data_IF_609635602908
#
_entry.id   IF_609635602908
#
_cell.length_a   1.000
_cell.length_b   1.000
_cell.length_c   1.000
_cell.angle_alpha   90.00
_cell.angle_beta   90.00
_cell.angle_gamma   90.00
#
_symmetry.space_group_name_H-M   'P 1'
#
loop_
_entity.id
_entity.type
_entity.pdbx_description
1 polymer ?
#
# COMPACT_ATOMS: atom_id res chain seq x y z
N UNK A 1 1.81 18.94 22.27
CA UNK A 1 2.13 17.64 22.18
C UNK A 1 1.50 16.47 21.73
N UNK A 2 0.31 16.20 22.83
CA UNK A 2 -0.26 15.28 22.71
C UNK A 2 -0.43 14.88 21.02
N UNK A 3 -1.46 15.62 20.08
CA UNK A 3 -0.90 15.52 18.38
C UNK A 3 0.21 15.00 18.34
N UNK A 4 1.43 15.37 18.32
CA UNK A 4 2.58 14.64 17.57
C UNK A 4 2.59 13.72 18.55
N UNK A 5 2.46 13.15 19.22
CA UNK A 5 3.02 12.01 20.40
C UNK A 5 1.48 10.92 19.37
N UNK A 6 0.25 11.34 19.24
CA UNK A 6 -0.25 10.66 18.62
C UNK A 6 0.04 9.90 17.55
N UNK A 7 0.13 10.75 16.54
CA UNK A 7 0.93 11.14 14.66
C UNK A 7 2.17 9.57 15.31
N UNK A 8 3.27 10.20 15.56
CA UNK A 8 4.49 9.22 16.53
C UNK A 8 4.08 7.72 16.70
N UNK A 9 2.90 7.78 17.51
CA UNK A 9 2.54 6.56 17.92
C UNK A 9 2.17 5.40 17.01
N UNK A 10 0.89 6.50 15.94
CA UNK A 10 0.32 5.52 14.96
C UNK A 10 0.99 5.37 14.30
N UNK A 11 1.84 6.05 13.49
CA UNK A 11 3.26 5.62 12.55
C UNK A 11 4.39 4.43 12.77
N UNK A 12 4.86 4.10 13.88
CA UNK A 12 5.37 3.44 14.67
C UNK A 12 4.48 1.97 15.07
N UNK A 13 3.35 1.76 15.19
CA UNK A 13 2.37 1.08 15.04
C UNK A 13 2.16 0.44 13.98
N UNK A 14 2.03 1.21 12.66
CA UNK A 14 1.58 1.13 11.53
C UNK A 14 3.09 0.34 10.79
N UNK A 15 4.41 1.26 11.48
CA UNK A 15 5.74 0.30 10.63
C UNK A 15 5.76 -0.75 11.13
N UNK A 16 5.92 -1.09 12.14
CA UNK A 16 5.78 -2.35 13.16
C UNK A 16 4.86 -3.49 12.26
N UNK A 17 3.38 -3.18 12.30
CA UNK A 17 2.52 -3.86 11.45
C UNK A 17 3.07 -4.23 10.47
N UNK A 18 3.31 -3.75 9.26
CA UNK A 18 3.85 -3.58 8.10
C UNK A 18 4.95 -4.32 7.50
N UNK A 19 6.34 -4.48 9.17
CA UNK A 19 7.25 -5.66 9.10
C UNK A 19 6.75 -6.72 9.08
N UNK A 20 5.97 -7.21 9.99
CA UNK A 20 5.30 -8.33 10.40
C UNK A 20 4.60 -9.14 9.19
N UNK A 21 3.61 -8.29 8.64
CA UNK A 21 3.14 -8.62 7.42
C UNK A 21 4.26 -8.93 5.67
N UNK A 22 5.26 -8.27 6.01
CA UNK A 22 5.99 -8.42 4.93
C UNK A 22 6.84 -9.95 5.67
N UNK A 23 6.95 -10.04 6.36
CA UNK A 23 7.66 -11.22 7.24
C UNK A 23 6.84 -12.69 6.77
N UNK A 24 5.81 -12.43 7.44
CA UNK A 24 4.72 -13.10 7.05
C UNK A 24 4.13 -13.46 5.30
N UNK A 25 4.25 -13.05 4.40
CA UNK A 25 4.24 -13.44 3.51
C UNK A 25 5.46 -13.69 2.49
N UNK A 26 6.60 -13.10 2.74
CA UNK A 26 7.58 -14.31 2.54
C UNK A 26 7.87 -15.67 3.12
N UNK A 27 7.45 -15.80 4.16
CA UNK A 27 7.15 -17.11 4.89
C UNK A 27 5.68 -17.98 3.93
N UNK A 28 4.92 -17.85 3.90
CA UNK A 28 4.09 -18.00 2.58
C UNK A 28 4.49 -18.34 1.58
N UNK A 29 5.55 -17.43 1.02
CA UNK A 29 5.76 -17.65 -0.49
C UNK A 29 6.91 -18.55 -0.34
N UNK A 30 8.03 -18.99 1.13
CA UNK A 30 9.05 -19.63 1.04
C UNK A 30 8.30 -21.38 1.24
N UNK A 31 7.13 -21.08 1.96
CA UNK A 31 6.59 -22.64 2.20
C UNK A 31 6.23 -22.88 0.76
N UNK A 32 5.60 -22.62 -0.07
CA UNK A 32 5.15 -23.17 -1.32
C UNK A 32 6.32 -23.18 -1.97
N UNK A 33 7.52 -22.64 -2.44
CA UNK A 33 8.50 -22.99 -2.99
C UNK A 33 8.99 -24.38 -2.55
N UNK A 34 9.02 -24.65 -1.32
CA UNK A 34 9.26 -26.10 -0.61
C UNK A 34 8.77 -27.72 -0.93
N UNK A 35 7.60 -26.73 -1.50
CA UNK A 35 6.90 -28.02 -1.57
C UNK A 35 6.57 -28.31 -3.57
N UNK A 36 7.68 -27.88 -4.11
CA UNK A 36 7.61 -27.60 -5.19
C UNK A 36 8.97 -27.72 -6.25
N UNK A 37 9.41 -28.84 -5.14
CA UNK A 37 10.60 -29.61 -5.95
C UNK A 37 10.77 -31.46 -5.72
N UNK A 38 11.48 -31.87 -6.86
CA UNK A 38 10.65 -32.59 -7.62
C UNK A 38 10.38 -34.04 -7.04
N UNK A 39 9.36 -34.15 -7.17
CA UNK A 39 8.70 -35.76 -6.77
C UNK A 39 7.44 -35.68 -7.59
N UNK A 40 7.78 -36.30 -8.71
CA UNK A 40 6.92 -36.32 -10.05
C UNK A 40 5.70 -37.17 -9.47
N UNK A 41 5.06 -36.16 -10.38
CA UNK A 41 3.78 -37.42 -10.40
C UNK A 41 2.67 -37.42 -9.62
N UNK A 42 1.07 -36.48 -10.37
CA UNK A 42 -0.22 -37.15 -9.99
C UNK A 42 -0.76 -36.26 -8.68
N UNK A 43 -1.00 -35.24 -8.47
CA UNK A 43 -2.08 -34.46 -8.00
C UNK A 43 -2.29 -33.28 -8.22
N UNK A 44 -3.23 -33.28 -9.24
CA UNK A 44 -4.65 -32.37 -9.67
C UNK A 44 -5.46 -33.39 -10.46
N UNK A 45 -6.30 -33.89 -9.91
CA UNK A 45 -7.81 -34.47 -10.27
C UNK A 45 -8.89 -32.82 -10.37
N UNK A 46 -8.02 -32.31 -11.36
CA UNK A 46 -9.26 -30.90 -11.66
C UNK A 46 -10.58 -31.66 -11.99
N UNK A 47 -11.29 -31.38 -11.00
CA UNK A 47 -12.81 -31.89 -10.90
C UNK A 47 -13.32 -31.20 -12.29
N UNK A 48 -13.41 -31.99 -13.18
CA UNK A 48 -14.36 -32.17 -14.56
C UNK A 48 -15.31 -32.18 -13.94
N UNK A 49 -16.29 -31.44 -13.22
CA UNK A 49 -17.80 -31.46 -13.49
C UNK A 49 -18.51 -29.78 -14.01
N UNK A 50 -17.72 -30.12 -15.91
CA UNK A 50 -18.59 -29.19 -16.44
C UNK A 50 -20.53 -29.49 -16.20
N UNK A 51 -21.02 -28.49 -15.87
CA UNK A 51 -22.41 -28.51 -15.46
C UNK A 51 -22.63 -27.43 -16.98
N UNK A 52 -22.54 -28.04 -18.15
CA UNK A 52 -23.36 -27.06 -19.49
C UNK A 52 -24.87 -27.18 -19.34
N UNK A 53 -25.51 -26.22 -18.36
CA UNK A 53 -26.77 -26.02 -19.13
C UNK A 53 -26.79 -25.25 -20.29
N UNK A 54 -27.04 -25.93 -21.51
CA UNK A 54 -27.70 -25.71 -22.75
C UNK A 54 -28.78 -24.83 -22.18
N UNK A 55 -29.24 -23.42 -23.01
CA UNK A 55 -30.20 -22.79 -22.85
C UNK A 55 -30.47 -22.07 -24.13
N UNK A 56 -30.34 -22.84 -25.04
CA UNK A 56 -30.90 -22.79 -26.59
C UNK A 56 -32.50 -22.74 -26.37
N UNK A 57 -32.68 -21.25 -26.66
CA UNK A 57 -34.63 -20.99 -26.44
C UNK A 57 -34.24 -19.81 -26.99
N UNK A 58 -34.37 -19.91 -28.73
CA UNK A 58 -34.75 -19.12 -29.68
C UNK A 58 -35.34 -17.55 -29.13
N UNK A 59 -34.98 -16.32 -30.02
CA UNK A 59 -35.71 -15.14 -30.82
C UNK A 59 -36.04 -14.15 -29.95
N UNK A 60 -35.71 -13.22 -30.38
CA UNK A 60 -36.08 -11.51 -29.15
C UNK A 60 -34.93 -10.62 -29.45
N UNK A 61 -35.50 -10.08 -30.42
CA UNK A 61 -35.12 -8.51 -30.78
C UNK A 61 -35.81 -7.30 -29.77
N UNK A 62 -34.28 -7.34 -29.23
CA UNK A 62 -34.17 -5.91 -28.00
C UNK A 62 -32.94 -5.48 -27.59
N UNK A 63 -32.91 -4.09 -28.53
CA UNK A 63 -31.71 -3.11 -28.21
C UNK A 63 -32.37 -2.35 -26.82
N UNK A 64 -31.73 -3.10 -25.45
CA UNK A 64 -32.13 -2.53 -24.21
C UNK A 64 -30.69 -2.71 -23.13
N UNK A 65 -30.42 -1.46 -23.15
CA UNK A 65 -29.63 -0.79 -21.91
C UNK A 65 -28.49 -1.83 -20.61
N UNK A 66 -26.72 -1.75 -21.55
CA UNK A 66 -26.36 -1.89 -20.48
C UNK A 66 -26.07 -1.39 -18.93
N UNK A 67 -27.20 -1.22 -18.66
CA UNK A 67 -27.62 -0.42 -17.11
C UNK A 67 -27.64 -1.30 -16.01
N UNK A 68 -27.98 -2.26 -16.30
CA UNK A 68 -28.13 -3.34 -15.08
C UNK A 68 -26.40 -4.22 -14.80
N UNK A 69 -25.26 -4.33 -15.63
CA UNK A 69 -24.43 -4.69 -15.88
C UNK A 69 -23.04 -3.69 -14.70
N UNK A 70 -23.35 -2.23 -15.70
CA UNK A 70 -22.63 -1.70 -14.56
C UNK A 70 -22.52 -1.00 -13.31
N UNK A 71 -24.27 -0.87 -13.15
CA UNK A 71 -25.16 -0.92 -11.65
C UNK A 71 -24.50 -2.10 -10.75
N UNK A 72 -24.10 -3.63 -10.90
CA UNK A 72 -23.52 -4.38 -10.83
C UNK A 72 -22.11 -4.27 -10.38
N UNK A 73 -21.08 -3.85 -11.30
CA UNK A 73 -19.93 -3.80 -11.20
C UNK A 73 -19.16 -2.15 -10.09
N UNK A 74 -20.50 -1.19 -10.21
CA UNK A 74 -19.91 0.27 -9.63
C UNK A 74 -20.25 -0.43 -8.04
N UNK A 75 -21.39 -1.24 -7.77
CA UNK A 75 -21.72 -1.56 -6.55
C UNK A 75 -19.95 -2.39 -5.58
N UNK A 76 -19.65 -3.68 -6.41
CA UNK A 76 -18.49 -4.33 -6.15
C UNK A 76 -17.09 -3.35 -6.22
N UNK A 77 -16.86 -2.66 -7.14
CA UNK A 77 -15.70 -1.74 -6.93
C UNK A 77 -16.14 -0.88 -5.87
N UNK A 78 -16.85 -0.61 -5.04
CA UNK A 78 -17.15 0.45 -4.14
C UNK A 78 -16.87 -0.78 -2.90
N UNK A 79 -17.58 -2.12 -3.16
CA UNK A 79 -16.89 -2.84 -2.05
C UNK A 79 -15.30 -3.42 -2.09
N UNK A 80 -14.84 -3.53 -3.51
CA UNK A 80 -13.36 -4.12 -3.22
C UNK A 80 -12.33 -2.50 -2.60
N UNK A 81 -12.56 -1.49 -2.89
CA UNK A 81 -12.04 -0.05 -2.90
C UNK A 81 -12.08 -0.02 -1.16
N UNK A 82 -13.42 -0.23 -0.83
CA UNK A 82 -13.34 -0.30 1.15
C UNK A 82 -12.50 -1.56 1.50
N UNK A 83 -12.00 -2.13 1.02
CA UNK A 83 -11.22 -3.66 1.17
C UNK A 83 -10.04 -3.27 1.29
N UNK A 84 -9.80 -2.54 0.31
CA UNK A 84 -8.54 -2.23 -0.19
C UNK A 84 -7.81 -1.39 1.04
N UNK A 85 -8.40 -0.06 1.61
CA UNK A 85 -8.36 0.72 2.82
C UNK A 85 -8.16 0.35 4.01
N UNK A 86 -8.54 -1.53 4.34
CA UNK A 86 -9.00 -2.03 5.51
C UNK A 86 -7.90 -2.25 6.17
N UNK A 87 -7.28 -1.48 7.54
CA UNK A 87 -6.50 -1.72 8.19
C UNK A 87 -6.69 -2.90 8.87
N UNK A 88 -7.56 -3.51 8.94
CA UNK A 88 -7.96 -4.72 9.82
C UNK A 88 -6.86 -5.96 9.13
N UNK A 89 -5.92 -6.73 10.59
CA UNK A 89 -5.34 -7.32 10.85
C UNK A 89 -6.03 -8.49 9.85
N UNK A 90 -4.83 -9.32 9.10
CA UNK A 90 -5.21 -10.69 8.61
C UNK A 90 -5.77 -10.50 7.09
N UNK A 91 -6.10 -8.79 7.04
CA UNK A 91 -6.83 -8.93 5.75
C UNK A 91 -5.53 -8.81 4.41
N UNK A 92 -6.42 -9.76 2.83
CA UNK A 92 -5.40 -10.04 1.72
C UNK A 92 -4.69 -8.45 1.26
N UNK A 93 -5.19 -7.09 1.44
CA UNK A 93 -4.13 -6.13 1.21
C UNK A 93 -3.96 -4.98 2.43
N UNK A 94 -4.01 -5.69 3.43
CA UNK A 94 -3.24 -5.27 4.27
C UNK A 94 -1.56 -4.59 4.11
N UNK A 95 -1.00 -4.85 3.37
CA UNK A 95 0.15 -4.15 3.28
C UNK A 95 -0.10 -3.26 2.92
N UNK A 96 -1.07 -2.88 1.22
CA UNK A 96 -0.93 -1.46 0.83
C UNK A 96 -1.89 -0.53 1.82
N UNK A 97 -3.05 -0.88 2.67
CA UNK A 97 -3.51 -0.41 3.46
C UNK A 97 -2.70 0.79 4.34
N UNK A 98 -1.90 -0.30 4.81
CA UNK A 98 -0.57 0.56 5.66
C UNK A 98 0.33 1.15 4.83
N UNK A 99 0.77 0.85 4.27
CA UNK A 99 1.67 1.70 3.79
C UNK A 99 0.57 3.21 2.68
N UNK A 100 -0.49 2.92 2.64
CA UNK A 100 -1.40 4.37 2.41
C UNK A 100 -1.09 5.14 3.64
N UNK A 101 -1.42 4.47 4.41
CA UNK A 101 -1.59 5.09 5.94
C UNK A 101 -0.53 5.35 6.12
N UNK A 102 0.58 5.11 6.32
CA UNK A 102 2.16 5.79 6.65
C UNK A 102 1.91 7.05 6.20
N UNK A 103 1.84 6.56 4.41
CA UNK A 103 2.24 8.33 3.49
C UNK A 103 1.33 9.32 3.35
N UNK A 104 -0.17 8.86 4.04
CA UNK A 104 -0.73 9.81 4.63
C UNK A 104 -0.57 10.86 5.90
N UNK A 105 -0.15 9.65 7.39
CA UNK A 105 0.88 10.79 8.03
C UNK A 105 1.68 11.47 7.94
N UNK A 106 2.91 10.82 7.18
CA UNK A 106 3.82 11.47 6.80
C UNK A 106 3.59 12.97 6.02
N UNK A 107 2.75 12.75 4.61
CA UNK A 107 2.05 14.09 4.08
C UNK A 107 1.46 14.80 5.42
N UNK A 108 0.51 14.66 5.83
CA UNK A 108 -0.06 14.75 7.29
C UNK A 108 1.12 16.04 7.93
N UNK A 109 2.07 15.21 8.58
CA UNK A 109 2.83 15.97 9.08
C UNK A 109 4.14 16.76 8.56
N UNK A 110 4.38 16.74 7.10
CA UNK A 110 4.83 17.82 6.41
C UNK A 110 4.45 19.35 6.35
N UNK A 111 2.63 18.95 6.00
CA UNK A 111 2.04 20.00 5.65
C UNK A 111 1.87 21.23 7.03
N UNK A 112 1.97 20.34 8.65
CA UNK A 112 1.97 21.26 9.73
C UNK A 112 3.43 22.11 9.45
N UNK A 113 4.42 22.17 9.13
CA UNK A 113 5.39 23.05 9.11
C UNK A 113 4.85 24.22 9.08
N UNK A 114 4.29 24.75 8.27
CA UNK A 114 3.76 26.29 8.32
C UNK A 114 3.49 26.55 9.45
N UNK A 115 2.51 25.46 9.84
CA UNK A 115 1.49 25.72 11.33
C UNK A 115 2.43 26.11 11.84
N UNK A 116 3.19 25.06 12.17
CA UNK A 116 4.23 25.24 13.61
C UNK A 116 5.15 26.46 13.48
N UNK A 117 5.64 27.19 12.15
CA UNK A 117 6.42 27.93 11.99
C UNK A 117 5.54 29.36 12.67
N UNK A 118 4.07 29.76 12.21
CA UNK A 118 3.72 30.64 12.98
C UNK A 118 3.10 30.30 14.13
N UNK A 119 3.21 29.50 14.91
CA UNK A 119 3.08 29.14 16.62
C UNK A 119 4.00 29.53 17.06
N UNK A 120 5.58 29.10 16.46
CA UNK A 120 6.81 29.27 17.28
C UNK A 120 7.10 30.70 17.37
N UNK A 121 6.53 31.38 16.35
CA UNK A 121 6.78 32.94 16.08
C UNK A 121 5.79 33.59 17.24
N UNK A 122 4.72 33.17 17.80
CA UNK A 122 3.60 33.43 18.47
C UNK A 122 4.42 33.24 20.08
N UNK A 123 5.00 31.89 20.49
CA UNK A 123 5.37 31.67 21.48
C UNK A 123 6.19 32.68 22.11
N UNK A 124 7.62 32.93 20.39
CA UNK A 124 8.56 33.61 20.92
C UNK A 124 7.86 35.02 21.44
N UNK A 125 7.25 35.74 20.79
CA UNK A 125 6.55 36.70 21.00
C UNK A 125 5.95 37.38 22.62
N UNK A 126 5.52 36.49 23.08
CA UNK A 126 4.86 36.13 24.01
C UNK A 126 5.12 35.45 25.37
N UNK A 127 7.20 35.57 25.07
CA UNK A 127 8.18 34.90 25.79
C UNK A 127 8.11 33.50 26.24
N UNK A 128 7.32 33.10 25.62
CA UNK A 128 6.59 31.28 25.57
C UNK A 128 8.15 30.40 25.26
N UNK A 129 9.36 30.84 25.68
CA UNK A 129 10.44 30.03 24.70
C UNK A 129 10.59 28.31 25.30
N UNK A 130 10.68 28.52 26.54
CA UNK A 130 9.96 27.08 26.76
C UNK A 130 9.58 26.00 26.12
N UNK A 131 8.40 26.48 26.33
CA UNK A 131 6.95 25.92 24.91
C UNK A 131 8.06 25.45 23.69
N UNK A 132 8.19 27.21 23.03
CA UNK A 132 8.35 26.94 21.82
C UNK A 132 10.16 25.98 21.27
N UNK A 133 10.68 25.79 22.38
CA UNK A 133 11.83 24.95 22.12
C UNK A 133 11.49 23.58 22.14
N UNK A 134 10.30 23.24 23.18
CA UNK A 134 10.07 21.82 23.26
C UNK A 134 8.85 21.40 21.89
N UNK A 135 8.44 22.23 21.61
CA UNK A 135 7.59 22.29 20.54
C UNK A 135 8.43 21.58 19.02
N UNK A 136 9.36 22.79 19.08
CA UNK A 136 10.31 22.80 17.77
C UNK A 136 11.04 21.23 18.00
N UNK A 137 11.40 21.14 19.44
CA UNK A 137 12.30 19.84 19.19
C UNK A 137 11.21 18.56 19.08
N UNK A 138 10.27 18.76 19.59
CA UNK A 138 9.03 17.58 19.36
C UNK A 138 9.07 17.42 18.10
N UNK A 139 8.94 18.08 17.27
CA UNK A 139 8.29 18.25 15.82
C UNK A 139 9.81 17.58 14.80
N UNK A 140 10.05 18.28 15.55
CA UNK A 140 12.22 17.99 14.82
C UNK A 140 12.10 16.74 14.68
N UNK A 141 11.99 15.98 16.18
CA UNK A 141 12.55 14.37 16.37
C UNK A 141 11.14 13.38 15.65
N UNK A 142 9.95 13.93 15.37
CA UNK A 142 8.86 13.45 14.66
C UNK A 142 9.29 13.27 13.73
N UNK A 143 9.44 14.60 12.73
CA UNK A 143 10.05 14.89 10.75
C UNK A 143 11.00 13.45 10.88
N UNK A 144 12.42 13.32 11.83
CA UNK A 144 13.43 13.06 11.43
C UNK A 144 13.32 11.25 11.99
N UNK A 145 12.14 10.67 12.22
CA UNK A 145 11.81 9.71 12.62
C UNK A 145 11.62 9.18 11.56
N UNK A 146 10.33 10.21 11.06
CA UNK A 146 9.68 9.34 9.68
C UNK A 146 10.78 9.70 8.66
N UNK A 147 11.76 10.62 8.36
CA UNK A 147 12.51 10.63 7.45
C UNK A 147 13.41 9.51 7.39
N UNK A 148 13.81 8.95 8.72
CA UNK A 148 14.77 7.80 8.97
C UNK A 148 13.76 6.65 8.36
N UNK A 149 12.73 6.48 8.66
CA UNK A 149 11.85 5.04 8.37
C UNK A 149 11.33 5.00 6.69
N UNK A 150 11.59 5.99 6.08
CA UNK A 150 10.49 5.78 5.09
C UNK A 150 12.55 4.93 3.62
N UNK A 151 13.35 4.67 3.56
CA UNK A 151 14.03 3.94 2.97
C UNK A 151 13.89 2.17 3.71
N UNK A 152 13.93 2.16 5.18
CA UNK A 152 13.15 0.73 5.51
C UNK A 152 12.00 0.29 5.22
N UNK A 153 10.78 1.47 4.99
CA UNK A 153 9.16 1.28 4.18
C UNK A 153 9.31 1.18 3.09
N UNK A 154 10.09 1.74 2.31
CA UNK A 154 9.72 2.00 0.82
C UNK A 154 10.99 1.18 0.15
N UNK A 155 11.71 -0.12 0.59
CA UNK A 155 12.32 -0.55 -0.06
C UNK A 155 11.78 -1.40 -1.21
N UNK A 156 12.60 -0.88 -2.29
CA UNK A 156 11.85 -1.80 -3.32
C UNK A 156 12.14 -3.27 -2.80
N UNK A 157 10.62 -3.76 -3.01
CA UNK A 157 10.91 -5.41 -2.46
C UNK A 157 10.47 -5.80 -4.08
N UNK A 158 11.78 -6.74 -4.04
CA UNK A 158 11.61 -7.48 -5.48
C UNK A 158 10.08 -8.16 -5.99
N UNK A 159 9.34 -8.16 -5.29
CA UNK A 159 7.80 -8.31 -5.59
C UNK A 159 7.36 -8.00 -6.51
N UNK A 160 7.73 -6.91 -7.09
CA UNK A 160 7.97 -5.86 -8.65
C UNK A 160 9.10 -6.83 -9.00
N UNK A 161 8.95 -8.12 -9.16
CA UNK A 161 9.61 -9.56 -9.97
C UNK A 161 9.39 -8.05 -11.37
N UNK A 162 10.42 -8.16 -11.98
CA UNK A 162 10.58 -7.54 -13.52
C UNK A 162 9.79 -9.11 -13.92
N UNK A 163 8.25 -9.01 -14.31
CA UNK A 163 7.53 -10.30 -15.16
C UNK A 163 8.44 -9.66 -16.49
N UNK A 164 9.85 -9.56 -17.09
CA UNK A 164 10.56 -10.14 -17.89
C UNK A 164 9.31 -10.77 -18.26
N UNK A 165 8.68 -10.55 -19.47
CA UNK A 165 7.98 -11.79 -20.51
C UNK A 165 8.66 -12.86 -21.01
N UNK A 166 8.95 -13.86 -20.30
CA UNK A 166 9.42 -15.21 -21.04
C UNK A 166 9.46 -15.33 -22.16
N UNK A 167 9.80 -14.62 -22.96
CA UNK A 167 9.32 -14.93 -24.94
C UNK A 167 10.40 -15.16 -24.97
N UNK A 168 11.45 -16.05 -24.42
CA UNK A 168 12.63 -16.73 -25.77
C UNK A 168 11.97 -17.82 -26.39
N UNK A 169 12.62 -18.33 -27.32
CA UNK A 169 12.92 -19.32 -28.42
C UNK A 169 12.60 -20.87 -27.00
N UNK A 170 12.89 -20.58 -25.70
CA UNK A 170 12.56 -21.80 -25.04
C UNK A 170 11.41 -21.54 -24.15
N UNK A 171 10.54 -20.56 -24.68
CA UNK A 171 9.23 -20.61 -23.63
C UNK A 171 8.68 -21.31 -24.30
N UNK A 172 7.84 -22.19 -23.44
CA UNK A 172 6.30 -22.90 -23.71
C UNK A 172 5.41 -22.35 -23.62
N UNK A 173 4.05 -23.00 -24.25
CA UNK A 173 2.63 -22.34 -24.08
C UNK A 173 1.90 -22.26 -22.82
N UNK A 174 2.55 -23.14 -22.11
CA UNK A 174 2.37 -22.80 -20.67
C UNK A 174 3.03 -21.93 -19.77
N UNK A 175 4.04 -21.62 -19.95
CA UNK A 175 5.39 -20.55 -19.19
C UNK A 175 4.63 -19.60 -19.77
N UNK A 176 4.48 -19.05 -20.69
CA UNK A 176 3.94 -18.65 -21.62
C UNK A 176 2.46 -17.53 -21.24
N UNK A 177 1.25 -18.40 -21.21
CA UNK A 177 -0.06 -18.57 -20.09
C UNK A 177 0.14 -17.86 -18.98
N UNK A 178 1.13 -18.75 -17.97
CA UNK A 178 1.48 -18.60 -16.31
C UNK A 178 1.85 -16.89 -16.38
N UNK A 179 2.66 -16.37 -17.21
CA UNK A 179 3.17 -15.19 -17.02
C UNK A 179 1.97 -14.38 -17.42
N UNK A 180 1.13 -14.14 -18.44
CA UNK A 180 0.30 -13.41 -18.25
C UNK A 180 -0.80 -13.65 -17.11
N UNK A 181 -1.53 -14.90 -16.62
CA UNK A 181 -1.98 -14.71 -15.38
C UNK A 181 -1.27 -14.16 -14.28
N UNK A 182 -0.12 -14.04 -14.02
CA UNK A 182 0.39 -13.31 -13.09
C UNK A 182 0.41 -11.74 -13.47
N UNK A 183 0.52 -11.31 -14.13
CA UNK A 183 0.58 -10.34 -15.06
C UNK A 183 -1.05 -9.49 -14.68
N UNK A 184 -2.43 -10.62 -14.63
CA UNK A 184 -3.51 -10.20 -14.71
C UNK A 184 -3.74 -9.80 -13.10
N UNK A 185 -2.61 -10.13 -12.03
CA UNK A 185 -2.78 -10.10 -11.02
C UNK A 185 -1.47 -8.21 -10.71
N UNK A 186 -1.00 -7.77 -11.98
CA UNK A 186 -0.80 -6.88 -11.76
C UNK A 186 -1.55 -5.88 -11.42
N UNK A 187 -1.16 -4.88 -10.16
CA UNK A 187 -2.02 -4.36 -9.13
C UNK A 187 -2.32 -3.00 -10.10
N UNK A 188 -3.13 -2.46 -10.10
CA UNK A 188 -3.80 -1.57 -10.63
C UNK A 188 -3.01 -0.15 -10.55
N UNK A 189 -2.72 0.67 -11.58
CA UNK A 189 -1.81 1.86 -11.62
C UNK A 189 -1.83 2.90 -10.85
N UNK A 190 -2.90 2.85 -9.94
CA UNK A 190 -3.16 3.78 -8.61
C UNK A 190 -2.41 2.93 -7.85
N UNK A 191 -2.26 2.13 -7.82
CA UNK A 191 -1.27 1.16 -6.90
C UNK A 191 -0.02 1.15 -7.05
N UNK A 192 0.67 2.21 -8.24
CA UNK A 192 1.97 2.33 -8.42
C UNK A 192 2.69 3.56 -7.46
N UNK A 193 1.82 4.50 -7.06
CA UNK A 193 2.29 5.67 -6.87
C UNK A 193 1.96 5.38 -5.21
N UNK A 194 1.57 4.07 -4.70
CA UNK A 194 1.96 4.11 -3.31
C UNK A 194 3.12 3.70 -2.80
N UNK A 195 3.88 2.90 -4.22
CA UNK A 195 5.08 2.79 -3.92
C UNK A 195 6.55 4.02 -4.01
N UNK A 196 6.00 4.92 -4.20
CA UNK A 196 6.68 5.90 -4.21
C UNK A 196 6.57 6.71 -2.87
N UNK A 197 7.53 6.97 -2.34
CA UNK A 197 7.55 7.65 -0.59
C UNK A 197 7.48 8.87 -1.12
N UNK A 198 6.80 9.20 0.46
CA UNK A 198 6.12 10.37 0.02
C UNK A 198 7.26 11.75 0.50
N UNK A 199 7.30 12.46 0.12
CA UNK A 199 8.50 14.01 -0.10
C UNK A 199 8.55 14.64 1.37
N UNK A 200 9.75 14.11 1.93
CA UNK A 200 9.89 15.50 2.82
C UNK A 200 10.59 16.87 2.55
N UNK A 201 10.31 18.10 2.53
CA UNK A 201 10.82 18.76 2.03
C UNK A 201 12.00 19.33 2.93
N UNK A 202 13.23 19.13 2.80
CA UNK A 202 14.19 20.10 3.82
C UNK A 202 14.50 21.20 3.26
N UNK A 203 14.24 22.18 2.25
CA UNK A 203 14.50 23.38 2.16
C UNK A 203 13.34 24.42 3.04
N UNK A 204 12.56 24.02 3.24
CA UNK A 204 11.38 24.65 3.88
C UNK A 204 12.15 25.10 5.55
N UNK A 205 12.00 26.42 5.63
CA UNK A 205 12.32 26.43 6.84
C UNK A 205 11.85 26.63 7.61
N UNK A 206 11.28 26.13 8.63
CA UNK A 206 10.06 25.80 9.65
C UNK A 206 10.64 26.24 11.10
N UNK A 207 12.02 26.04 11.30
CA UNK A 207 12.62 26.32 12.40
C UNK A 207 13.11 28.03 12.65
N UNK A 208 12.88 28.34 14.17
CA UNK A 208 12.91 29.66 14.53
C UNK A 208 14.50 29.29 15.23
N UNK A 209 15.68 30.11 14.56
CA UNK A 209 17.01 30.14 15.15
C UNK A 209 16.89 30.68 16.44
N UNK A 210 15.70 31.93 16.43
CA UNK A 210 16.00 32.25 17.98
C UNK A 210 15.74 31.22 19.27
N UNK A 211 15.00 30.69 18.93
CA UNK A 211 14.92 29.40 19.71
C UNK A 211 15.97 28.19 20.12
N UNK A 212 16.79 28.32 19.30
CA UNK A 212 18.24 27.37 19.26
C UNK A 212 18.52 27.32 20.35
#
# INVERSE_FOLDING_TARGET
>A
MAFLDSQTATFSRHKARLLVVRELKEQAQQVHLDDEAPHGQESDLFSETSSVMSGSGMSGKYSHSNSRISARSSKNRRKAERKKHSLKEGSPLEDLALLEALSDVVQGTEKLKDEIYHILKILFLFEFDEQGRELQKAFEDTLQLMERSLPEIWTLTPQQGSATPVLGPNSTANSIMASYQQEKTSVPVLDAELFIPPKINKRTQWKLSLLE
#
